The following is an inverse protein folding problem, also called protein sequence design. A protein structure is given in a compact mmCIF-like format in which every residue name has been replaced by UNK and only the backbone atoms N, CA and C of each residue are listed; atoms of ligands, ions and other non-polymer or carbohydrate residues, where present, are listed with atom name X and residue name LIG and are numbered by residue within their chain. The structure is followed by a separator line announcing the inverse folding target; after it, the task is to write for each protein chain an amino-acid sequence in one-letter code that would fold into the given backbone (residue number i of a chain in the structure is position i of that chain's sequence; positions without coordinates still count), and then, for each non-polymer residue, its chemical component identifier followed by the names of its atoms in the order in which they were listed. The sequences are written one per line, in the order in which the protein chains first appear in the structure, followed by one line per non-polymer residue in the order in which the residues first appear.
data_IF_724418134162
#
_entry.id   IF_724418134162
#
_cell.length_a   1.000
_cell.length_b   1.000
_cell.length_c   1.000
_cell.angle_alpha   90.00
_cell.angle_beta   90.00
_cell.angle_gamma   90.00
#
_symmetry.space_group_name_H-M   'P 1'
#
loop_
_entity.id
_entity.type
_entity.pdbx_description
1 polymer ?
#
# COMPACT_ATOMS: atom_id res chain seq x y z
N UNK A 1 23.67 22.26 -9.85
CA UNK A 1 23.80 23.53 -9.28
C UNK A 1 25.21 24.11 -9.17
N UNK A 2 25.58 25.20 -8.91
CA UNK A 2 26.75 26.07 -8.70
C UNK A 2 26.93 26.24 -7.11
N UNK A 3 28.50 26.26 -6.63
CA UNK A 3 28.75 26.36 -5.53
C UNK A 3 27.58 27.67 -4.33
N UNK A 4 27.20 29.07 -4.90
CA UNK A 4 26.95 29.79 -4.47
C UNK A 4 25.41 29.25 -4.51
N UNK A 5 24.60 28.93 -5.95
CA UNK A 5 23.74 28.46 -5.87
C UNK A 5 22.82 27.47 -4.36
N UNK A 6 23.75 26.58 -4.37
CA UNK A 6 23.81 25.64 -2.85
C UNK A 6 23.66 26.64 -1.86
N UNK A 7 25.72 27.23 -1.76
CA UNK A 7 25.22 28.22 -0.28
C UNK A 7 23.75 28.75 0.04
N UNK A 8 23.18 29.54 -0.77
CA UNK A 8 21.68 30.20 -0.67
C UNK A 8 20.62 29.18 -0.24
N UNK A 9 20.96 27.93 -1.11
CA UNK A 9 19.90 27.26 -0.25
C UNK A 9 19.76 26.23 0.88
N UNK A 10 21.41 26.55 1.34
CA UNK A 10 21.72 25.76 2.77
C UNK A 10 20.70 26.01 4.15
N UNK A 11 20.22 27.29 4.30
CA UNK A 11 18.99 27.10 5.20
C UNK A 11 17.83 26.12 5.24
N UNK A 12 17.25 26.25 4.04
CA UNK A 12 16.49 25.73 3.19
C UNK A 12 16.43 24.11 3.21
N UNK A 13 17.51 23.15 2.96
CA UNK A 13 17.81 22.85 3.21
C UNK A 13 18.39 22.24 4.85
N UNK A 14 18.78 23.06 5.73
CA UNK A 14 18.76 22.73 6.80
C UNK A 14 16.95 22.74 7.51
N UNK A 15 16.61 22.88 7.10
CA UNK A 15 15.26 23.14 7.48
C UNK A 15 14.13 22.21 6.86
N UNK A 16 14.69 21.36 6.15
CA UNK A 16 14.15 20.19 5.14
C UNK A 16 12.84 21.00 4.59
N UNK A 17 13.38 22.09 3.78
CA UNK A 17 11.81 22.73 2.96
C UNK A 17 12.29 22.43 1.29
N UNK A 18 13.20 21.38 1.24
CA UNK A 18 13.63 21.35 -0.39
C UNK A 18 12.97 19.97 -0.86
N UNK A 19 13.18 20.04 -1.75
CA UNK A 19 11.86 18.40 -2.47
C UNK A 19 13.34 17.78 -2.09
N UNK A 20 12.52 16.27 -2.76
CA UNK A 20 13.79 15.16 -2.29
C UNK A 20 14.54 15.61 -3.31
N UNK A 21 14.55 15.66 -4.90
CA UNK A 21 15.76 16.22 -5.71
C UNK A 21 17.33 16.99 -5.32
N UNK A 22 16.37 18.35 -4.80
CA UNK A 22 17.48 19.24 -4.42
C UNK A 22 18.31 19.09 -3.43
N UNK A 23 17.28 18.35 -2.00
CA UNK A 23 18.16 17.72 -1.13
C UNK A 23 19.37 16.73 -1.35
N UNK A 24 19.40 15.78 -2.01
CA UNK A 24 20.38 14.69 -2.57
C UNK A 24 21.27 15.73 -3.42
N UNK A 25 21.15 16.74 -4.12
CA UNK A 25 22.36 17.45 -4.84
C UNK A 25 22.86 18.01 -3.90
N UNK A 26 21.85 18.64 -2.67
CA UNK A 26 22.69 19.63 -1.58
C UNK A 26 23.85 18.66 -0.77
N UNK A 27 23.29 17.94 -0.28
CA UNK A 27 24.02 16.77 0.80
C UNK A 27 24.80 15.95 -0.30
N UNK A 28 25.18 15.72 -1.61
CA UNK A 28 26.64 15.38 -2.15
C UNK A 28 27.20 16.14 -1.79
N UNK A 29 26.85 17.80 -2.65
CA UNK A 29 28.23 19.21 -2.53
C UNK A 29 28.36 18.62 -0.71
N UNK A 30 27.77 19.20 0.02
CA UNK A 30 27.82 19.14 1.11
C UNK A 30 29.07 18.18 1.89
N UNK A 31 28.64 16.77 1.39
CA UNK A 31 29.76 15.77 1.91
C UNK A 31 31.69 16.06 0.95
N UNK A 32 31.32 17.08 -0.13
CA UNK A 32 32.28 16.82 -0.42
C UNK A 32 33.08 18.36 -0.60
N UNK A 33 32.50 19.35 -0.22
CA UNK A 33 32.98 20.78 -0.28
C UNK A 33 32.87 21.22 1.63
N UNK A 34 34.19 21.62 1.78
CA UNK A 34 34.62 21.69 3.18
C UNK A 34 33.94 22.92 3.84
N UNK A 35 33.63 24.12 2.74
CA UNK A 35 33.23 25.64 3.13
C UNK A 35 31.47 25.32 3.23
N UNK A 36 31.01 24.43 2.43
CA UNK A 36 29.53 24.35 2.64
C UNK A 36 28.87 23.51 4.12
N UNK A 37 29.58 22.46 4.06
CA UNK A 37 30.09 21.96 5.48
C UNK A 37 30.36 23.02 6.72
N UNK A 38 31.10 23.23 6.56
CA UNK A 38 31.41 24.86 7.99
C UNK A 38 29.93 25.18 8.41
N UNK A 39 29.45 26.02 7.11
CA UNK A 39 28.11 26.69 6.87
C UNK A 39 26.85 25.99 7.49
N UNK A 40 27.16 24.75 6.84
CA UNK A 40 25.61 23.76 7.77
C UNK A 40 25.98 23.87 9.26
N UNK A 41 27.22 23.50 9.95
CA UNK A 41 27.54 23.12 11.15
C UNK A 41 27.82 24.95 11.92
N UNK A 42 28.08 26.07 11.15
CA UNK A 42 27.67 27.09 11.72
C UNK A 42 26.27 27.12 12.28
N UNK A 43 25.29 26.98 11.10
CA UNK A 43 23.30 27.11 10.83
C UNK A 43 22.95 26.21 12.81
N UNK A 44 24.12 25.16 12.74
CA UNK A 44 23.30 24.05 13.48
C UNK A 44 23.76 24.26 15.09
N UNK A 45 24.78 24.76 15.12
CA UNK A 45 25.29 25.65 16.19
C UNK A 45 24.50 26.56 16.60
N UNK A 46 23.81 27.91 15.82
CA UNK A 46 23.46 28.65 16.40
C UNK A 46 21.72 28.50 16.60
N UNK A 47 21.43 27.94 15.88
CA UNK A 47 20.38 26.37 16.44
C UNK A 47 19.90 25.73 17.84
N UNK A 48 21.18 25.22 17.75
CA UNK A 48 21.58 24.83 19.15
C UNK A 48 21.47 25.92 20.41
N UNK A 49 22.16 26.95 20.09
CA UNK A 49 22.16 27.86 20.99
C UNK A 49 20.84 28.83 21.16
N UNK A 50 20.09 28.79 20.56
CA UNK A 50 18.96 29.35 20.75
C UNK A 50 17.89 28.50 21.27
N UNK A 51 17.74 27.40 21.15
CA UNK A 51 17.24 26.14 21.83
C UNK A 51 18.15 25.77 23.37
N UNK A 52 18.98 26.04 23.53
CA UNK A 52 19.11 25.65 25.05
C UNK A 52 18.34 27.38 25.41
N UNK A 53 19.21 28.26 25.12
CA UNK A 53 18.71 29.80 25.91
C UNK A 53 17.02 30.08 26.09
N UNK A 54 16.14 29.62 25.15
CA UNK A 54 15.08 29.77 24.85
C UNK A 54 14.14 28.80 25.19
N UNK A 55 14.45 28.23 26.09
CA UNK A 55 13.97 26.31 26.26
C UNK A 55 12.83 26.97 27.23
N UNK A 56 11.54 26.85 26.65
CA UNK A 56 10.64 26.93 27.50
C UNK A 56 10.07 25.72 27.65
N UNK A 57 9.92 24.94 28.36
CA UNK A 57 9.22 23.77 28.86
C UNK A 57 7.71 23.72 28.19
N UNK A 58 7.39 23.00 27.39
CA UNK A 58 5.90 22.92 26.74
C UNK A 58 5.28 22.34 27.66
N UNK A 59 4.02 22.96 27.84
CA UNK A 59 2.51 22.43 29.34
C UNK A 59 2.77 20.96 28.66
N UNK A 60 2.82 20.23 29.80
CA UNK A 60 2.71 18.72 30.01
C UNK A 60 1.26 18.38 29.25
N UNK A 61 -0.20 19.01 29.35
CA UNK A 61 -1.33 18.81 28.71
C UNK A 61 -1.26 18.85 26.90
N UNK A 62 -0.13 19.79 26.74
CA UNK A 62 -0.04 19.85 25.31
C UNK A 62 0.51 18.48 24.69
N UNK A 63 1.39 17.86 25.08
CA UNK A 63 2.22 16.96 24.47
C UNK A 63 1.09 15.54 24.81
N UNK A 64 0.28 15.77 25.79
CA UNK A 64 -0.72 14.43 25.75
C UNK A 64 -2.14 14.89 24.70
N UNK A 65 -2.35 15.78 24.72
CA UNK A 65 -3.69 16.51 23.80
C UNK A 65 -2.66 16.34 21.88
N UNK A 66 -1.38 16.39 21.73
CA UNK A 66 -0.79 16.21 20.39
C UNK A 66 -0.70 14.42 20.14
N UNK A 67 -0.45 13.84 20.90
CA UNK A 67 0.14 12.23 21.25
C UNK A 67 -1.69 11.58 20.84
N UNK A 68 -2.73 11.85 21.84
CA UNK A 68 -3.78 11.19 21.47
C UNK A 68 -4.45 11.88 19.98
N UNK A 69 -4.60 12.78 19.58
CA UNK A 69 -4.69 13.05 17.87
C UNK A 69 -3.87 12.48 17.15
N UNK A 70 -2.54 12.07 17.26
CA UNK A 70 -2.00 11.59 16.40
C UNK A 70 -2.11 10.19 16.05
N UNK A 71 -2.87 9.61 17.76
CA UNK A 71 -3.31 8.03 17.89
C UNK A 71 -4.94 7.76 16.99
N UNK A 72 -5.71 9.09 16.98
CA UNK A 72 -6.91 8.63 16.55
C UNK A 72 -6.62 9.05 15.05
N UNK A 73 -5.71 10.15 14.07
CA UNK A 73 -6.02 9.18 12.89
C UNK A 73 -4.98 8.20 12.33
N UNK A 74 -4.59 7.17 13.07
CA UNK A 74 -4.61 5.60 12.72
C UNK A 74 -6.05 5.25 12.78
N UNK A 75 -6.35 5.05 11.80
CA UNK A 75 -7.83 4.66 10.90
C UNK A 75 -7.53 2.89 11.39
N UNK A 76 -8.10 2.30 11.92
CA UNK A 76 -7.68 0.91 11.93
C UNK A 76 -7.93 0.15 10.61
N UNK A 77 -6.69 -0.02 9.86
CA UNK A 77 -7.04 -0.92 8.48
C UNK A 77 -7.94 -2.21 8.53
N UNK A 78 -8.07 -2.75 9.67
CA UNK A 78 -9.03 -3.77 10.12
C UNK A 78 -10.54 -3.93 9.67
N UNK A 79 -10.98 -2.69 10.00
CA UNK A 79 -12.77 -2.36 9.64
C UNK A 79 -12.76 -2.41 8.07
N UNK A 80 -11.79 -2.53 6.62
CA UNK A 80 -11.96 -2.89 5.82
C UNK A 80 -11.73 -4.19 5.14
N UNK A 81 -10.90 -4.63 6.26
CA UNK A 81 -10.63 -6.50 5.92
C UNK A 81 -12.19 -7.49 6.44
N UNK A 82 -12.90 -6.60 7.56
CA UNK A 82 -14.12 -7.79 7.14
C UNK A 82 -15.16 -7.53 6.53
N UNK A 83 -14.96 -6.12 5.89
CA UNK A 83 -16.02 -6.26 4.54
C UNK A 83 -15.39 -6.87 3.34
N UNK A 84 -14.29 -6.88 2.93
CA UNK A 84 -13.44 -7.57 2.29
C UNK A 84 -13.64 -9.20 1.95
N UNK A 85 -13.43 -9.40 3.33
CA UNK A 85 -13.77 -11.31 3.33
C UNK A 85 -15.42 -11.56 3.38
N UNK A 86 -16.33 -10.89 3.95
CA UNK A 86 -17.50 -10.95 3.28
C UNK A 86 -17.93 -10.85 2.17
N UNK A 87 -17.55 -9.90 1.45
CA UNK A 87 -17.91 -10.28 -0.23
C UNK A 87 -16.97 -11.71 -0.77
N UNK A 88 -15.88 -12.02 -0.42
CA UNK A 88 -15.84 -13.10 -1.00
C UNK A 88 -16.47 -14.31 -0.84
N UNK A 89 -17.36 -14.57 0.17
CA UNK A 89 -17.92 -15.53 0.98
C UNK A 89 -18.99 -15.91 -0.08
N UNK A 90 -19.67 -14.22 -0.53
CA UNK A 90 -20.33 -14.48 -1.36
C UNK A 90 -20.42 -14.54 -2.58
N UNK A 91 -19.64 -14.07 -2.77
CA UNK A 91 -18.86 -14.14 -4.67
C UNK A 91 -18.56 -15.90 -4.87
N UNK A 92 -17.89 -16.23 -3.75
CA UNK A 92 -17.85 -18.25 -3.80
C UNK A 92 -19.13 -18.93 -3.89
N UNK A 93 -20.09 -18.31 -3.28
CA UNK A 93 -21.39 -19.06 -3.18
C UNK A 93 -22.13 -18.52 -4.28
N UNK A 94 -21.94 -17.76 -5.06
CA UNK A 94 -22.79 -17.11 -6.22
C UNK A 94 -22.07 -18.30 -7.30
N UNK A 95 -20.31 -18.10 -6.99
CA UNK A 95 -20.04 -19.65 -8.43
C UNK A 95 -20.05 -20.52 -8.08
N UNK A 96 -19.89 -20.83 -6.72
CA UNK A 96 -20.92 -22.04 -6.58
C UNK A 96 -22.02 -22.98 -7.21
N UNK A 97 -23.33 -22.02 -6.94
CA UNK A 97 -24.74 -21.70 -7.30
C UNK A 97 -24.44 -21.99 -9.20
N UNK A 98 -23.85 -20.89 -9.87
CA UNK A 98 -23.98 -21.02 -10.96
C UNK A 98 -23.23 -22.37 -11.64
N UNK A 99 -22.30 -22.87 -11.06
CA UNK A 99 -21.67 -23.93 -11.41
C UNK A 99 -22.53 -24.98 -11.32
N UNK A 100 -23.02 -25.09 -10.10
CA UNK A 100 -23.99 -26.09 -10.12
C UNK A 100 -25.18 -26.16 -11.19
N UNK A 101 -25.78 -25.33 -11.24
CA UNK A 101 -26.94 -24.81 -12.20
C UNK A 101 -26.93 -25.29 -13.72
N UNK A 102 -25.52 -24.92 -14.05
CA UNK A 102 -24.47 -25.49 -15.44
C UNK A 102 -24.61 -26.50 -15.57
N UNK A 103 -24.52 -27.18 -14.79
CA UNK A 103 -23.86 -28.55 -14.87
C UNK A 103 -24.71 -29.81 -14.71
N UNK A 104 -25.72 -29.45 -13.64
CA UNK A 104 -26.59 -30.33 -13.83
C UNK A 104 -27.57 -30.42 -15.31
N UNK A 105 -27.47 -30.08 -16.39
CA UNK A 105 -28.80 -30.30 -17.57
C UNK A 105 -27.38 -31.54 -18.76
N UNK A 106 -26.02 -31.14 -17.89
CA UNK A 106 -25.14 -32.05 -18.96
C UNK A 106 -25.15 -33.44 -18.31
N UNK A 107 -25.08 -33.91 -17.09
CA UNK A 107 -24.68 -34.84 -16.81
C UNK A 107 -26.62 -35.84 -16.64
N UNK A 108 -27.66 -34.77 -17.13
CA UNK A 108 -28.78 -35.80 -17.24
C UNK A 108 -28.79 -35.97 -19.10
N UNK A 109 -28.37 -35.17 -19.49
CA UNK A 109 -28.07 -35.28 -21.36
C UNK A 109 -27.28 -36.29 -21.51
N UNK A 110 -25.82 -36.77 -20.81
CA UNK A 110 -24.89 -37.95 -20.79
C UNK A 110 -25.84 -39.19 -20.29
N UNK A 111 -26.25 -38.86 -19.50
CA UNK A 111 -26.92 -40.39 -18.79
C UNK A 111 -27.96 -40.86 -20.31
N UNK A 112 -28.58 -40.13 -20.63
CA UNK A 112 -30.08 -40.17 -21.79
C UNK A 112 -28.99 -40.58 -22.58
N UNK A 113 -28.15 -40.45 -23.10
CA UNK A 113 -27.17 -40.56 -24.15
C UNK A 113 -26.70 -42.61 -24.25
N UNK A 114 -26.12 -42.51 -23.16
CA UNK A 114 -25.66 -44.11 -22.87
C UNK A 114 -26.82 -44.82 -22.75
N UNK A 115 -27.85 -44.78 -22.33
CA UNK A 115 -29.25 -45.26 -22.83
C UNK A 115 -29.18 -45.65 -23.49
N UNK A 116 -29.61 -44.70 -24.52
CA UNK A 116 -30.09 -44.52 -26.48
C UNK A 116 -29.05 -45.49 -26.77
N UNK A 117 -27.48 -45.54 -26.45
CA UNK A 117 -26.60 -45.88 -27.44
C UNK A 117 -26.35 -47.34 -27.16
N UNK A 118 -26.74 -47.92 -25.83
CA UNK A 118 -27.11 -49.30 -25.52
C UNK A 118 -28.13 -49.71 -26.61
N UNK A 119 -29.67 -49.34 -26.82
CA UNK A 119 -30.20 -49.83 -27.49
C UNK A 119 -30.03 -49.88 -28.69
N UNK A 120 -29.54 -48.83 -29.03
CA UNK A 120 -29.16 -48.92 -30.94
C UNK A 120 -28.01 -50.60 -30.78
N UNK A 121 -27.28 -50.69 -30.11
CA UNK A 121 -26.44 -51.64 -30.01
C UNK A 121 -26.92 -53.14 -29.71
N UNK A 122 -27.89 -53.15 -28.92
CA UNK A 122 -28.77 -54.34 -28.75
C UNK A 122 -29.60 -54.88 -30.53
N UNK A 123 -30.24 -53.59 -31.06
CA UNK A 123 -31.00 -53.85 -32.54
C UNK A 123 -30.58 -53.78 -33.32
N UNK A 124 -28.84 -53.14 -33.40
CA UNK A 124 -28.46 -53.50 -34.75
C UNK A 124 -27.70 -54.99 -34.47
N UNK A 125 -27.39 -55.66 -33.79
CA UNK A 125 -27.11 -56.94 -33.78
C UNK A 125 -28.32 -58.25 -34.04
N UNK A 126 -29.62 -57.61 -34.36
CA UNK A 126 -30.98 -58.61 -34.48
C UNK A 126 -30.98 -58.71 -36.02
N UNK A 127 -30.99 -58.19 -36.52
CA UNK A 127 -31.14 -58.38 -38.19
C UNK A 127 -30.06 -58.99 -39.12
N UNK A 128 -30.10 -60.42 -38.77
CA UNK A 128 -29.43 -61.26 -39.96
C UNK A 128 -30.35 -62.83 -39.41
N UNK A 129 -31.36 -63.28 -40.26
CA UNK A 129 -31.86 -64.17 -40.93
C UNK A 129 -32.86 -64.07 -41.98
#
# INVERSE_FOLDING_TARGET
MTHEEIKKELSAYFDGQLGPEKAVEISAHVSACAECRAALEELSALSSGVKENLSAAAPAAMKERVLARARAEKKPLFRTSTVLAAAAVIILALMAGIAAKRYMPVMFAQIQGMINAASSTLGASGGNK
#
